data_IF_749059776340
#
_entry.id   IF_749059776340
#
_cell.length_a   1.000
_cell.length_b   1.000
_cell.length_c   1.000
_cell.angle_alpha   90.00
_cell.angle_beta   90.00
_cell.angle_gamma   90.00
#
_symmetry.space_group_name_H-M   'P 1'
#
loop_
_entity.id
_entity.type
_entity.pdbx_description
1 polymer ?
#
# COMPACT_ATOMS: atom_id res chain seq x y z
N UNK A 1 -7.86 -18.18 5.30
CA UNK A 1 -7.16 -17.28 4.19
C UNK A 1 -6.02 -16.20 5.07
N UNK A 2 -5.54 -15.39 4.05
CA UNK A 2 -4.56 -14.54 4.64
C UNK A 2 -5.00 -13.21 4.29
N UNK A 3 -4.66 -11.85 5.20
CA UNK A 3 -4.54 -10.94 4.95
C UNK A 3 -4.50 -10.21 3.54
N UNK A 4 -3.60 -10.70 2.88
CA UNK A 4 -3.35 -10.56 1.56
C UNK A 4 -4.96 -11.18 0.44
N UNK A 5 -5.03 -11.92 0.86
CA UNK A 5 -6.13 -12.64 0.10
C UNK A 5 -7.61 -11.73 0.18
N UNK A 6 -8.09 -11.92 1.90
CA UNK A 6 -8.96 -11.40 2.77
C UNK A 6 -9.00 -9.42 1.87
N UNK A 7 -8.03 -9.15 1.75
CA UNK A 7 -7.76 -7.16 1.11
C UNK A 7 -8.40 -7.30 -0.31
N UNK A 8 -7.62 -8.53 -0.72
CA UNK A 8 -7.51 -8.66 -2.62
C UNK A 8 -9.25 -9.06 -2.72
N UNK A 9 -10.09 -9.57 -1.90
CA UNK A 9 -11.70 -10.23 -2.10
C UNK A 9 -12.28 -8.78 -1.47
N UNK A 10 -11.84 -8.14 -0.75
CA UNK A 10 -12.54 -7.26 0.18
C UNK A 10 -12.41 -6.15 -0.24
N UNK A 11 -11.41 -5.58 -0.67
CA UNK A 11 -10.54 -4.22 -0.30
C UNK A 11 -10.63 -3.96 1.14
N UNK A 12 -10.29 -2.69 1.59
CA UNK A 12 -10.15 -2.08 2.58
C UNK A 12 -11.30 -2.15 3.53
N UNK A 13 -12.12 -3.45 3.84
CA UNK A 13 -13.03 -3.42 4.54
C UNK A 13 -12.78 -4.09 5.74
N UNK A 14 -12.78 -3.08 6.93
CA UNK A 14 -12.02 -3.64 8.17
C UNK A 14 -13.39 -4.85 9.01
N UNK A 15 -14.83 -5.04 8.68
CA UNK A 15 -15.76 -5.54 8.71
C UNK A 15 -15.74 -7.14 8.56
N UNK A 16 -15.67 -6.91 7.31
CA UNK A 16 -15.23 -8.63 5.94
C UNK A 16 -14.03 -8.91 6.20
N UNK A 17 -12.70 -8.14 6.47
CA UNK A 17 -11.48 -8.53 6.65
C UNK A 17 -11.23 -9.18 8.23
N UNK A 18 -11.73 -8.24 9.39
CA UNK A 18 -11.87 -8.88 10.85
C UNK A 18 -12.95 -10.57 10.50
N UNK A 19 -13.81 -10.55 9.54
CA UNK A 19 -14.43 -11.61 9.90
C UNK A 19 -13.55 -12.86 8.93
N UNK A 20 -13.47 -12.30 7.82
CA UNK A 20 -12.41 -13.20 7.22
C UNK A 20 -11.78 -13.87 7.85
N UNK A 21 -10.73 -13.27 8.43
CA UNK A 21 -9.70 -13.18 9.42
C UNK A 21 -9.45 -14.09 10.87
N UNK A 22 -10.86 -13.97 11.57
CA UNK A 22 -11.42 -14.63 12.47
C UNK A 22 -10.30 -13.52 13.53
N UNK A 23 -9.93 -12.38 13.46
CA UNK A 23 -9.46 -11.36 13.90
C UNK A 23 -10.38 -10.13 14.99
N UNK A 24 -10.03 -9.74 15.53
CA UNK A 24 -10.86 -8.05 16.19
C UNK A 24 -10.44 -7.14 15.08
N UNK A 25 -11.89 -6.49 14.92
CA UNK A 25 -12.18 -5.49 14.01
C UNK A 25 -10.89 -4.16 14.46
N UNK A 26 -10.47 -3.55 15.60
CA UNK A 26 -9.21 -2.94 15.62
C UNK A 26 -7.74 -3.48 15.51
N UNK A 27 -7.62 -4.62 15.11
CA UNK A 27 -6.78 -5.65 14.41
C UNK A 27 -6.46 -5.63 12.81
N UNK A 28 -7.93 -6.04 12.81
CA UNK A 28 -7.78 -5.70 11.08
C UNK A 28 -7.64 -4.28 10.76
N UNK A 29 -8.34 -3.23 10.84
CA UNK A 29 -8.28 -2.05 10.83
C UNK A 29 -6.57 -1.14 10.56
N UNK A 30 -5.61 -1.99 12.13
CA UNK A 30 -4.20 -1.71 12.00
C UNK A 30 -3.83 -2.00 10.78
N UNK A 31 -4.20 -3.41 10.30
CA UNK A 31 -3.28 -4.22 9.43
C UNK A 31 -3.83 -3.47 8.10
N UNK A 32 -4.80 -2.87 8.10
CA UNK A 32 -5.63 -2.15 6.40
C UNK A 32 -4.58 -0.39 6.65
N UNK A 33 -4.38 0.11 7.46
CA UNK A 33 -3.75 0.92 7.88
C UNK A 33 -2.02 0.42 7.19
N UNK A 34 -1.35 -0.31 7.88
CA UNK A 34 0.27 -0.48 8.00
C UNK A 34 0.19 -0.73 5.76
N UNK A 35 -0.93 -1.64 5.51
CA UNK A 35 -0.63 -1.77 4.11
C UNK A 35 -1.31 -0.67 3.34
N UNK A 36 -1.87 0.40 3.77
CA UNK A 36 -1.93 1.55 2.79
C UNK A 36 -0.64 3.03 3.32
N UNK A 37 0.02 2.46 4.35
CA UNK A 37 0.84 3.57 4.48
C UNK A 37 2.32 3.12 3.85
N UNK A 38 2.34 1.39 3.81
CA UNK A 38 3.43 0.90 2.93
C UNK A 38 3.10 1.46 1.14
N UNK A 39 2.05 1.33 0.87
CA UNK A 39 1.82 1.74 -0.57
C UNK A 39 1.79 2.93 -0.83
N UNK A 40 1.41 4.23 0.04
CA UNK A 40 1.84 5.12 0.26
C UNK A 40 3.56 5.64 0.01
N UNK A 41 4.25 5.28 0.87
CA UNK A 41 5.38 5.31 1.01
C UNK A 41 6.11 4.98 -0.64
N UNK A 42 5.76 3.88 -0.89
CA UNK A 42 6.58 3.18 -2.24
C UNK A 42 5.68 4.29 -3.96
N UNK A 43 4.47 5.07 -3.26
CA UNK A 43 4.44 5.82 -4.59
C UNK A 43 5.03 7.05 -3.86
N UNK A 44 5.62 7.81 -3.00
CA UNK A 44 6.10 8.74 -2.79
C UNK A 44 7.86 8.56 -3.41
N UNK A 45 8.21 7.15 -2.65
CA UNK A 45 9.70 7.26 -3.40
C UNK A 45 9.46 6.63 -5.00
N UNK A 46 8.69 5.96 -5.48
CA UNK A 46 8.66 6.25 -6.72
C UNK A 46 7.88 7.75 -7.85
N UNK A 47 7.67 8.71 -7.17
CA UNK A 47 7.41 9.86 -7.44
C UNK A 47 9.22 10.48 -7.50
N UNK A 48 9.66 9.92 -6.47
CA UNK A 48 10.88 11.17 -6.01
C UNK A 48 12.12 10.11 -7.04
N UNK A 49 12.13 9.21 -6.89
CA UNK A 49 12.75 8.29 -8.44
C UNK A 49 12.87 8.83 -9.31
N UNK A 50 11.59 8.68 -9.68
CA UNK A 50 11.06 9.58 -11.64
C UNK A 50 11.68 10.95 -11.33
N UNK A 51 11.75 11.72 -10.50
CA UNK A 51 11.85 13.11 -10.43
C UNK A 51 13.45 13.26 -10.61
N UNK A 52 14.08 12.49 -9.99
CA UNK A 52 15.72 12.31 -10.24
C UNK A 52 16.22 11.75 -11.57
N UNK A 53 15.57 11.13 -12.46
CA UNK A 53 16.01 10.11 -13.12
C UNK A 53 15.45 11.41 -14.18
N UNK A 54 14.26 12.26 -14.46
CA UNK A 54 13.89 13.53 -15.18
C UNK A 54 15.14 14.46 -15.15
N UNK A 55 15.59 14.63 -14.43
CA UNK A 55 16.40 15.41 -14.07
C UNK A 55 18.04 15.00 -14.68
N UNK A 56 18.05 14.49 -14.18
CA UNK A 56 19.50 13.30 -14.95
C UNK A 56 19.69 13.41 -16.46
N UNK A 57 18.35 13.20 -17.00
CA UNK A 57 18.11 12.72 -18.46
C UNK A 57 17.99 14.21 -19.05
N UNK A 58 18.02 15.11 -18.02
CA UNK A 58 17.92 17.27 -18.59
C UNK A 58 19.23 17.76 -18.63
N UNK A 59 20.23 16.95 -18.11
CA UNK A 59 21.15 17.51 -17.70
C UNK A 59 22.34 16.75 -18.79
N UNK A 60 21.84 15.29 -19.62
CA UNK A 60 22.85 14.98 -20.54
C UNK A 60 21.85 14.85 -21.87
N UNK A 61 21.81 15.89 -22.21
CA UNK A 61 21.40 16.33 -23.75
C UNK A 61 22.23 15.20 -24.57
N UNK A 62 21.65 14.64 -25.77
CA UNK A 62 22.28 14.23 -26.57
C UNK A 62 22.66 14.46 -27.54
#
# INVERSE_FOLDING_TARGET
MTFSEAYHLHGPDTIAISEALGIAEHEADRLINERMDRKYRDRVENARIRGELREIRARCPA
#
